data_IF_490909768773
#
_entry.id   IF_490909768773
#
_cell.length_a   1.000
_cell.length_b   1.000
_cell.length_c   1.000
_cell.angle_alpha   90.00
_cell.angle_beta   90.00
_cell.angle_gamma   90.00
#
_symmetry.space_group_name_H-M   'P 1'
#
loop_
_entity.id
_entity.type
_entity.pdbx_description
1 polymer ?
#
# COMPACT_ATOMS: atom_id res chain seq x y z
N UNK A 1 2.85 -31.50 -23.31
CA UNK A 1 3.45 -30.06 -22.85
C UNK A 1 2.17 -29.37 -22.55
N UNK A 2 1.40 -29.14 -21.77
CA UNK A 2 0.30 -28.13 -21.49
C UNK A 2 0.87 -26.79 -21.15
N UNK A 3 0.49 -25.82 -22.52
CA UNK A 3 0.35 -24.24 -22.58
C UNK A 3 -0.26 -24.19 -20.93
N UNK A 4 0.67 -23.31 -19.87
CA UNK A 4 -0.39 -22.73 -18.98
C UNK A 4 -0.80 -21.56 -19.75
N UNK A 5 -1.82 -21.65 -20.33
CA UNK A 5 -3.16 -20.26 -20.71
C UNK A 5 -2.50 -19.24 -19.80
N UNK A 6 -1.72 -18.21 -19.79
CA UNK A 6 -1.39 -17.24 -18.92
C UNK A 6 -3.05 -16.62 -18.81
N UNK A 7 -3.84 -17.05 -18.09
CA UNK A 7 -4.84 -16.55 -17.72
C UNK A 7 -4.40 -15.55 -16.75
N UNK A 8 -4.91 -13.97 -17.10
CA UNK A 8 -4.08 -13.24 -16.05
C UNK A 8 -4.59 -12.82 -14.64
N UNK A 9 -3.48 -13.58 -13.64
CA UNK A 9 -3.63 -13.45 -12.58
C UNK A 9 -4.41 -12.37 -11.93
N UNK A 10 -5.30 -12.45 -11.30
CA UNK A 10 -5.89 -11.70 -10.07
C UNK A 10 -4.88 -10.59 -9.80
N UNK A 11 -4.99 -8.90 -9.85
CA UNK A 11 -4.02 -8.29 -9.52
C UNK A 11 -4.85 -8.00 -7.67
N UNK A 12 -3.77 -8.40 -6.40
CA UNK A 12 -4.62 -7.89 -5.57
C UNK A 12 -3.71 -6.22 -5.17
N UNK A 13 -4.84 -5.52 -4.69
CA UNK A 13 -3.92 -4.12 -3.97
C UNK A 13 -4.61 -4.32 -1.93
N UNK A 14 -3.55 -4.09 -1.79
CA UNK A 14 -3.19 -4.31 -0.22
C UNK A 14 -3.00 -3.07 0.40
N UNK A 15 -4.22 -2.64 1.34
CA UNK A 15 -4.37 -0.85 1.94
C UNK A 15 -4.14 -1.55 3.13
N UNK A 16 -2.73 -1.38 4.19
CA UNK A 16 -2.88 -1.45 4.97
C UNK A 16 -3.66 0.11 5.95
N UNK A 17 -3.89 -0.02 7.44
CA UNK A 17 -3.92 1.12 8.39
C UNK A 17 -2.19 1.13 8.30
N UNK A 18 -2.10 3.06 8.74
CA UNK A 18 -0.64 3.98 8.19
C UNK A 18 -0.14 3.72 9.91
N UNK A 19 0.59 2.62 9.71
CA UNK A 19 1.37 2.53 11.23
C UNK A 19 1.96 1.00 11.39
N UNK A 20 2.85 1.22 11.85
CA UNK A 20 4.10 0.10 11.85
C UNK A 20 3.40 -1.58 11.99
N UNK A 21 3.29 -1.55 13.02
CA UNK A 21 2.11 -2.49 13.38
C UNK A 21 1.24 -3.51 12.06
N UNK A 22 0.41 -2.47 11.75
CA UNK A 22 -0.28 -3.20 9.98
C UNK A 22 1.06 -3.03 9.28
N UNK A 23 1.77 -2.08 8.67
CA UNK A 23 2.67 -2.32 7.33
C UNK A 23 3.81 -3.61 7.56
N UNK A 24 4.36 -4.06 8.46
CA UNK A 24 5.32 -4.95 8.14
C UNK A 24 4.49 -6.27 7.71
N UNK A 25 3.34 -6.68 8.82
CA UNK A 25 2.61 -7.88 8.39
C UNK A 25 1.84 -8.07 6.67
N UNK A 26 1.29 -6.67 6.32
CA UNK A 26 0.67 -6.62 4.97
C UNK A 26 1.70 -6.45 4.03
N UNK A 27 3.20 -6.29 4.28
CA UNK A 27 4.23 -6.35 3.34
C UNK A 27 4.33 -7.92 2.91
N UNK A 28 4.69 -8.36 4.55
CA UNK A 28 5.05 -10.10 4.01
C UNK A 28 3.85 -10.50 3.62
N UNK A 29 2.64 -10.48 3.72
CA UNK A 29 1.50 -11.29 2.77
C UNK A 29 1.37 -10.86 2.00
N UNK A 30 1.48 -9.59 1.29
CA UNK A 30 2.14 -8.97 -0.10
C UNK A 30 2.99 -9.97 -0.82
N UNK A 31 4.05 -10.10 -0.24
CA UNK A 31 5.50 -10.60 -0.55
C UNK A 31 4.76 -12.16 -0.81
N UNK A 32 3.87 -12.88 -0.08
CA UNK A 32 3.22 -14.25 -0.06
C UNK A 32 2.25 -14.35 -1.29
N UNK A 33 1.96 -13.37 -1.46
CA UNK A 33 0.92 -13.02 -2.68
C UNK A 33 1.66 -13.24 -4.01
N UNK A 34 2.65 -12.43 -4.14
CA UNK A 34 3.43 -12.50 -5.28
C UNK A 34 4.44 -14.14 -5.15
N UNK A 35 4.70 -14.74 -4.29
CA UNK A 35 5.32 -16.06 -4.33
C UNK A 35 4.32 -17.02 -5.08
N UNK A 36 3.08 -16.63 -4.87
CA UNK A 36 1.58 -17.58 -5.68
C UNK A 36 1.10 -17.09 -6.85
N UNK A 37 2.10 -16.14 -7.17
CA UNK A 37 2.39 -16.02 -9.08
C UNK A 37 1.23 -14.55 -9.21
N UNK A 38 0.43 -14.02 -7.96
CA UNK A 38 -0.31 -13.39 -7.82
C UNK A 38 0.27 -11.68 -7.78
N UNK A 39 -0.07 -10.77 -8.73
CA UNK A 39 0.30 -9.75 -9.02
C UNK A 39 0.11 -8.94 -7.60
N UNK A 40 0.67 -8.00 -7.01
CA UNK A 40 0.59 -7.90 -5.91
C UNK A 40 0.89 -6.09 -5.47
N UNK A 41 -0.13 -5.58 -4.98
CA UNK A 41 0.63 -3.86 -4.79
C UNK A 41 0.47 -3.33 -2.99
N UNK A 42 0.78 -2.85 -3.24
CA UNK A 42 0.60 -2.48 -1.44
C UNK A 42 0.47 -0.45 -1.75
N UNK A 43 -0.59 -0.54 -1.08
CA UNK A 43 -1.15 0.99 -0.96
C UNK A 43 -1.03 1.98 0.60
N UNK A 44 0.28 2.34 0.35
CA UNK A 44 -0.06 3.45 1.88
C UNK A 44 0.35 4.71 1.50
N UNK A 45 0.81 5.01 2.61
CA UNK A 45 0.84 7.03 2.87
C UNK A 45 2.28 7.12 2.09
N UNK A 46 2.28 8.83 1.36
CA UNK A 46 3.05 8.86 0.54
C UNK A 46 4.64 8.70 2.00
N UNK A 47 4.03 9.27 3.17
CA UNK A 47 5.26 9.25 3.74
C UNK A 47 5.88 8.19 4.41
N UNK A 48 4.96 6.83 4.86
CA UNK A 48 5.22 5.65 4.90
C UNK A 48 6.04 5.29 3.91
N UNK A 49 5.96 5.46 2.35
CA UNK A 49 6.19 4.67 1.22
C UNK A 49 8.08 4.75 1.48
N UNK A 50 8.53 6.32 1.60
CA UNK A 50 9.51 6.57 1.67
C UNK A 50 10.35 5.91 2.56
N UNK A 51 9.77 4.59 3.90
CA UNK A 51 10.42 3.81 4.63
C UNK A 51 10.32 2.58 4.19
N UNK A 52 9.72 2.13 3.17
CA UNK A 52 9.72 0.78 2.20
C UNK A 52 11.05 0.69 2.20
N UNK A 53 11.45 -0.69 2.93
CA UNK A 53 12.78 -1.41 2.59
C UNK A 53 13.07 -2.06 1.12
N UNK A 54 14.22 -1.33 -0.11
CA UNK A 54 14.47 -1.56 -0.84
C UNK A 54 14.46 -3.05 -1.05
N UNK A 55 14.45 -4.60 -0.74
CA UNK A 55 14.12 -5.31 -0.75
C UNK A 55 12.66 -5.76 -1.09
N UNK A 56 12.01 -4.94 -0.94
CA UNK A 56 10.39 -5.54 -1.45
C UNK A 56 9.87 -4.81 -2.96
N UNK A 57 11.16 -3.99 -2.96
CA UNK A 57 10.97 -3.76 -4.77
C UNK A 57 10.25 -4.41 -5.89
N UNK A 58 11.55 -5.69 -5.69
CA UNK A 58 11.26 -6.75 -6.72
C UNK A 58 10.10 -7.80 -6.72
N UNK A 59 9.29 -7.16 -5.45
CA UNK A 59 8.42 -8.50 -5.40
C UNK A 59 6.82 -7.97 -4.96
N UNK A 60 6.78 -6.68 -5.16
CA UNK A 60 5.84 -5.85 -4.46
C UNK A 60 5.80 -4.56 -4.83
N UNK A 61 4.37 -3.91 -5.88
CA UNK A 61 4.42 -2.47 -6.11
C UNK A 61 3.94 -1.92 -5.37
N UNK A 62 4.73 -1.05 -4.46
CA UNK A 62 4.37 0.16 -3.77
C UNK A 62 3.43 1.00 -4.61
N UNK A 63 2.26 1.72 -4.41
CA UNK A 63 1.68 2.86 -5.28
C UNK A 63 1.20 3.68 -3.63
N UNK A 64 1.91 4.77 -3.51
CA UNK A 64 1.50 5.25 -2.19
C UNK A 64 0.40 6.32 -2.83
N UNK A 65 -0.36 6.36 -1.97
CA UNK A 65 -1.72 7.21 -1.54
C UNK A 65 -1.62 8.47 -0.58
N UNK A 66 -2.18 9.38 -0.99
CA UNK A 66 -2.09 10.83 0.21
C UNK A 66 -2.87 10.55 1.58
N UNK A 67 -2.35 10.67 2.64
CA UNK A 67 -3.28 11.10 4.08
C UNK A 67 -3.55 12.03 4.10
N UNK A 68 -2.80 13.60 3.23
CA UNK A 68 -2.60 14.74 3.31
C UNK A 68 -1.57 15.38 4.29
N UNK A 69 -1.11 14.58 4.89
CA UNK A 69 0.36 14.64 5.51
C UNK A 69 1.79 13.75 4.86
N UNK A 70 1.77 14.46 3.10
CA UNK A 70 2.64 13.66 2.72
C UNK A 70 4.31 13.73 3.39
N UNK A 71 4.16 15.00 3.57
CA UNK A 71 5.76 15.19 4.13
C UNK A 71 6.15 14.29 5.34
N UNK A 72 5.45 14.85 6.59
CA UNK A 72 5.74 14.43 8.18
C UNK A 72 4.41 13.47 8.98
N UNK A 73 3.68 12.82 7.78
CA UNK A 73 2.99 11.74 7.71
C UNK A 73 2.03 12.19 9.56
N UNK A 74 2.10 11.56 10.36
CA UNK A 74 0.69 11.61 11.71
C UNK A 74 1.34 12.75 12.38
N UNK A 75 2.96 12.92 12.25
CA UNK A 75 3.28 13.89 13.33
C UNK A 75 2.52 15.41 12.72
N UNK A 76 2.39 15.97 11.69
CA UNK A 76 1.93 17.19 11.35
C UNK A 76 0.27 17.28 11.76
N UNK A 77 -0.07 16.43 12.07
CA UNK A 77 -1.92 16.74 12.19
C UNK A 77 -1.81 17.04 13.43
N UNK A 78 -3.26 17.89 14.14
CA UNK A 78 -2.89 18.53 15.03
C UNK A 78 -3.74 17.62 16.23
N UNK A 79 -4.17 16.35 16.06
CA UNK A 79 -5.12 15.43 16.67
C UNK A 79 -4.99 14.62 16.23
N UNK A 80 -5.33 13.15 16.19
CA UNK A 80 -5.77 11.96 16.14
C UNK A 80 -7.62 11.70 15.11
N UNK A 81 -7.92 12.73 15.62
CA UNK A 81 -9.26 13.00 14.68
C UNK A 81 -9.52 13.75 13.28
N UNK A 82 -8.22 14.75 13.25
CA UNK A 82 -7.80 15.29 12.25
C UNK A 82 -7.27 14.42 11.29
N UNK A 83 -5.92 14.02 11.72
CA UNK A 83 -5.66 13.11 10.36
C UNK A 83 -6.49 11.46 9.88
N UNK A 84 -7.43 10.93 10.97
CA UNK A 84 -8.34 10.33 10.38
C UNK A 84 -8.96 10.84 9.33
N UNK A 85 -10.07 12.30 9.54
CA UNK A 85 -10.14 12.93 8.36
C UNK A 85 -9.60 13.02 7.66
N UNK A 86 -8.61 13.71 7.22
CA UNK A 86 -7.79 14.06 5.87
C UNK A 86 -7.11 12.44 5.74
N UNK A 87 -7.17 11.44 6.47
CA UNK A 87 -6.14 10.60 5.30
C UNK A 87 -7.78 10.16 4.87
N UNK A 88 -8.77 9.78 5.11
CA UNK A 88 -10.24 9.59 4.85
C UNK A 88 -10.62 10.25 3.42
N UNK A 89 -10.08 11.61 3.41
CA UNK A 89 -10.75 12.88 2.15
C UNK A 89 -8.99 12.38 1.10
N UNK A 90 -8.48 12.37 1.79
CA UNK A 90 -7.04 12.33 0.50
C UNK A 90 -6.96 11.30 0.34
N UNK A 91 -6.98 10.05 1.27
CA UNK A 91 -6.78 8.59 0.92
C UNK A 91 -7.63 7.93 -0.27
N UNK A 92 -9.08 8.14 0.14
CA UNK A 92 -10.34 7.70 -0.68
C UNK A 92 -10.17 8.50 -2.18
N UNK A 93 -9.59 9.78 -2.23
CA UNK A 93 -9.39 10.45 -3.62
C UNK A 93 -8.53 9.81 -4.34
N UNK A 94 -7.61 9.06 -3.60
CA UNK A 94 -5.93 9.02 -4.61
C UNK A 94 -5.82 7.45 -4.57
N UNK A 95 -6.68 6.98 -4.12
CA UNK A 95 -6.96 4.71 -3.85
C UNK A 95 -7.88 5.21 -4.97
N UNK A 96 -8.69 6.03 -5.31
CA UNK A 96 -10.01 5.61 -6.62
C UNK A 96 -8.78 5.79 -7.94
N UNK A 97 -7.84 6.16 -7.69
CA UNK A 97 -6.61 6.03 -8.91
C UNK A 97 -6.01 4.78 -9.34
N UNK A 98 -5.96 3.99 -8.02
CA UNK A 98 -5.41 3.05 -8.57
C UNK A 98 -6.04 1.46 -8.75
N UNK A 99 -7.55 2.26 -8.71
CA UNK A 99 -8.85 0.80 -9.20
C UNK A 99 -9.70 1.09 -10.20
#
# INVERSE_FOLDING_TARGET
MEEFNQASKAHVLVVPYPAQGHINPMLQFAKRLASKGFKSSLATTVFISKSIPPQFAPLIQVRPISDGYDEGGFSQAESTPAYLSSLRANGSKTLARLV
#
